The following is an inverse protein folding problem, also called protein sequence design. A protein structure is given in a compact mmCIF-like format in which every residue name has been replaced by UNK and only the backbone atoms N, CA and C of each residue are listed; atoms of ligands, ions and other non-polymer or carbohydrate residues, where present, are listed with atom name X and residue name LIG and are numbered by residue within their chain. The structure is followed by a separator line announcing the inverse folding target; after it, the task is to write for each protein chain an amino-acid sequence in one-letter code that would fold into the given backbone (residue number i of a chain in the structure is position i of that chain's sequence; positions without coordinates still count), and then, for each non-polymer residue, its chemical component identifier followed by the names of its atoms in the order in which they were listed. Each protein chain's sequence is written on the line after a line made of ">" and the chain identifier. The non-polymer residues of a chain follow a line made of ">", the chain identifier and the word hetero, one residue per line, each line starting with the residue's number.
data_IF_850387687199
#
_entry.id   IF_850387687199
#
_cell.length_a   1.000
_cell.length_b   1.000
_cell.length_c   1.000
_cell.angle_alpha   90.00
_cell.angle_beta   90.00
_cell.angle_gamma   90.00
#
_symmetry.space_group_name_H-M   'P 1'
#
loop_
_entity.id
_entity.type
_entity.pdbx_description
1 polymer ?
#
# COMPACT_ATOMS: atom_id res chain seq x y z
N UNK A 1 8.72 -1.32 -10.83
CA UNK A 1 7.34 -1.09 -9.91
C UNK A 1 6.50 -2.56 -9.73
N UNK A 2 6.17 -3.20 -9.39
CA UNK A 2 5.13 -4.07 -9.25
C UNK A 2 4.01 -3.57 -8.69
N UNK A 3 2.85 -3.55 -9.66
CA UNK A 3 1.39 -2.77 -9.09
C UNK A 3 1.03 -4.20 -8.67
N UNK A 4 0.40 -4.29 -6.97
CA UNK A 4 0.42 -5.50 -6.72
C UNK A 4 -1.81 -5.78 -6.95
N UNK A 5 -2.31 -4.67 -6.76
CA UNK A 5 -3.38 -4.44 -6.70
C UNK A 5 -4.07 -3.34 -7.35
N UNK A 6 -5.31 -3.34 -8.31
CA UNK A 6 -6.01 -1.67 -8.35
C UNK A 6 -7.28 -1.66 -7.75
N UNK A 7 -7.77 -0.74 -7.70
CA UNK A 7 -9.06 -0.62 -6.93
C UNK A 7 -9.95 0.33 -6.78
N UNK A 8 -10.95 0.87 -7.91
CA UNK A 8 -11.02 2.18 -8.33
C UNK A 8 -10.47 2.82 -8.68
N UNK A 9 -9.79 3.89 -8.60
CA UNK A 9 -9.14 4.83 -9.52
C UNK A 9 -7.13 4.42 -8.09
N UNK A 10 -7.49 4.00 -7.57
CA UNK A 10 -6.17 3.49 -6.28
C UNK A 10 -5.29 2.66 -7.24
N UNK A 11 -4.11 3.04 -7.12
CA UNK A 11 -2.84 1.62 -7.12
C UNK A 11 -1.67 1.41 -6.23
N UNK A 12 -1.80 0.32 -6.31
CA UNK A 12 -1.21 -0.20 -5.00
C UNK A 12 -0.40 -1.20 -5.30
N UNK A 13 0.99 -0.85 -4.87
CA UNK A 13 2.36 -0.78 -5.49
C UNK A 13 3.53 -1.27 -4.74
N UNK A 14 4.38 -1.94 -4.66
CA UNK A 14 6.25 -1.90 -3.93
C UNK A 14 7.19 -1.12 -5.10
N UNK A 15 8.00 -0.44 -4.37
CA UNK A 15 9.05 -0.36 -4.64
C UNK A 15 10.17 -1.35 -4.25
N UNK A 16 11.71 -1.65 -5.48
CA UNK A 16 12.25 -2.66 -5.70
C UNK A 16 13.12 -2.63 -4.19
N UNK A 17 13.34 -1.32 -3.92
CA UNK A 17 13.90 -1.33 -2.19
C UNK A 17 13.32 -0.85 -0.90
N UNK A 18 11.64 -1.69 -1.01
CA UNK A 18 10.89 -1.36 0.16
C UNK A 18 11.74 -2.80 1.10
N UNK A 19 11.94 -3.65 0.44
CA UNK A 19 12.45 -4.77 1.63
C UNK A 19 13.40 -4.86 2.69
N UNK A 20 14.25 -3.05 2.54
CA UNK A 20 14.49 -3.13 3.54
C UNK A 20 14.23 -2.43 4.92
N UNK A 21 12.73 -2.44 4.73
CA UNK A 21 12.12 -1.79 5.24
C UNK A 21 10.93 -3.06 5.78
N UNK A 22 9.98 -2.47 7.15
CA UNK A 22 8.61 -3.20 7.45
C UNK A 22 7.97 -3.46 6.25
N UNK A 23 6.99 -4.49 6.67
CA UNK A 23 6.34 -4.93 5.35
C UNK A 23 5.17 -3.33 5.17
N UNK A 24 4.83 -2.91 4.41
CA UNK A 24 4.50 -1.58 3.80
C UNK A 24 3.89 -2.00 2.37
N UNK A 25 2.80 -0.74 2.28
CA UNK A 25 2.59 -0.60 0.86
C UNK A 25 2.16 0.60 0.14
N UNK A 26 2.61 1.03 -1.02
CA UNK A 26 2.28 2.10 -1.49
C UNK A 26 0.73 2.71 -2.39
N UNK A 27 0.29 3.33 -2.12
CA UNK A 27 -1.26 3.65 -3.29
C UNK A 27 -1.02 5.12 -3.80
N UNK A 28 -1.09 5.32 -4.96
CA UNK A 28 -0.83 6.15 -5.79
C UNK A 28 -2.37 6.89 -6.37
N UNK A 29 -2.63 7.90 -6.90
CA UNK A 29 -3.84 8.33 -7.68
C UNK A 29 -3.53 9.26 -8.18
N UNK A 30 -3.57 9.96 -9.63
CA UNK A 30 -2.92 11.00 -9.69
C UNK A 30 -1.40 11.17 -9.44
N UNK A 31 -1.50 12.12 -9.20
CA UNK A 31 0.44 12.81 -8.48
C UNK A 31 0.07 12.74 -7.29
N UNK A 32 -0.81 12.10 -6.14
CA UNK A 32 -0.45 11.61 -5.03
C UNK A 32 0.16 10.23 -4.43
N UNK A 33 0.76 9.61 -3.61
CA UNK A 33 1.28 8.47 -3.23
C UNK A 33 0.94 8.66 -1.52
N UNK A 34 0.73 7.52 -1.14
CA UNK A 34 0.36 7.84 0.20
C UNK A 34 0.99 6.14 0.36
N UNK A 35 1.98 6.18 1.91
CA UNK A 35 2.62 5.07 2.40
C UNK A 35 1.72 4.28 3.54
N UNK A 36 1.58 2.84 3.61
CA UNK A 36 0.94 2.62 4.70
C UNK A 36 1.17 1.01 4.92
N UNK A 37 1.91 1.23 6.61
CA UNK A 37 2.68 -0.16 7.12
C UNK A 37 1.34 -1.24 7.09
N UNK A 38 1.84 -2.71 6.41
CA UNK A 38 0.90 -3.50 6.96
C UNK A 38 0.73 -4.46 8.17
N UNK A 39 1.64 -4.18 9.04
CA UNK A 39 1.64 -4.90 9.75
C UNK A 39 1.97 -4.73 11.45
N UNK A 40 1.13 -3.93 12.31
CA UNK A 40 0.00 -3.72 11.79
C UNK A 40 -0.28 -1.95 10.98
N UNK A 41 -1.74 -2.32 10.59
CA UNK A 41 -2.08 -1.25 9.76
C UNK A 41 -2.08 0.46 10.17
N UNK A 42 -1.24 0.68 9.46
CA UNK A 42 -0.67 2.49 10.02
C UNK A 42 -0.23 3.42 9.05
N UNK A 43 -0.80 4.40 8.97
CA UNK A 43 -0.47 5.36 7.71
C UNK A 43 0.84 5.83 8.04
N UNK A 44 1.50 5.87 7.40
CA UNK A 44 3.10 6.62 7.38
C UNK A 44 3.02 7.84 6.91
N UNK A 45 2.41 8.11 5.82
CA UNK A 45 2.02 9.29 5.06
C UNK A 45 1.45 9.47 3.92
N UNK A 46 0.50 10.56 4.33
CA UNK A 46 -1.04 10.83 3.91
C UNK A 46 -0.45 11.22 1.98
N UNK A 47 0.49 11.83 1.52
CA UNK A 47 1.47 11.62 0.13
C UNK A 47 0.21 12.72 -0.73
N UNK A 48 -0.27 14.03 0.50
CA UNK A 48 -1.53 14.97 -0.18
C UNK A 48 -2.98 14.40 -0.31
N UNK A 49 -3.20 12.85 0.15
CA UNK A 49 -4.96 12.24 -0.04
C UNK A 49 -5.39 13.24 0.81
N UNK A 50 -6.71 13.32 1.03
CA UNK A 50 -7.92 14.08 2.13
C UNK A 50 -8.01 12.86 2.56
N UNK A 51 -8.13 13.58 4.48
CA UNK A 51 -8.73 12.77 5.60
C UNK A 51 -9.78 11.59 4.79
N UNK A 52 -10.64 12.38 4.04
CA UNK A 52 -11.32 11.00 3.85
C UNK A 52 -10.82 9.81 2.43
N UNK A 53 -10.46 10.74 1.77
CA UNK A 53 -9.63 9.21 0.67
C UNK A 53 -8.41 8.60 1.44
N UNK A 54 -8.01 8.89 2.76
CA UNK A 54 -7.08 7.94 3.50
C UNK A 54 -7.72 6.82 4.43
N UNK A 55 -9.49 7.65 5.11
CA UNK A 55 -10.04 6.47 5.21
C UNK A 55 -10.50 5.26 4.36
N UNK A 56 -11.10 6.00 3.35
CA UNK A 56 -11.35 5.02 2.03
C UNK A 56 -10.33 3.81 1.88
N UNK A 57 -8.82 4.38 1.80
CA UNK A 57 -7.78 3.87 1.31
C UNK A 57 -7.26 2.58 2.50
N UNK A 58 -7.91 3.11 3.56
CA UNK A 58 -7.43 2.07 4.91
C UNK A 58 -8.01 1.10 4.78
N UNK A 59 -9.62 1.17 5.15
CA UNK A 59 -10.31 0.30 4.49
C UNK A 59 -10.13 -0.70 3.64
N UNK A 60 -10.12 -0.20 2.50
CA UNK A 60 -9.46 -1.09 1.39
C UNK A 60 -8.23 -1.81 1.69
N UNK A 61 -6.93 -1.34 2.78
CA UNK A 61 -6.08 -2.78 2.94
C UNK A 61 -6.35 -3.08 3.71
N UNK A 62 -7.04 -3.01 4.88
CA UNK A 62 -7.48 -4.18 5.48
C UNK A 62 -8.51 -5.12 5.12
N UNK A 63 -9.13 -4.99 4.20
CA UNK A 63 -9.99 -5.70 3.60
C UNK A 63 -8.87 -6.88 2.35
N UNK A 64 -8.18 -6.40 2.18
CA UNK A 64 -7.02 -7.08 0.93
C UNK A 64 -5.86 -7.14 1.77
N UNK A 65 -5.24 -7.05 3.21
CA UNK A 65 -3.70 -7.12 3.95
C UNK A 65 -3.57 -8.17 3.67
N UNK A 66 -3.70 -9.61 3.72
CA UNK A 66 -3.37 -10.89 3.64
C UNK A 66 -3.01 -11.04 2.30
N UNK A 67 -3.44 -10.89 1.44
CA UNK A 67 -3.57 -10.40 -0.44
C UNK A 67 -1.90 -9.61 -0.63
N UNK A 68 -2.12 -8.77 -0.04
CA UNK A 68 -0.90 -7.99 -0.04
C UNK A 68 0.31 -8.65 0.84
N UNK A 69 0.14 -9.06 2.09
CA UNK A 69 1.35 -9.71 2.30
C UNK A 69 1.82 -10.83 1.95
N UNK A 70 0.94 -11.55 1.23
CA UNK A 70 1.03 -12.14 0.14
C UNK A 70 2.55 -12.08 -1.05
N UNK A 71 1.78 -10.94 -1.73
CA UNK A 71 2.45 -10.39 -2.37
C UNK A 71 4.07 -9.72 -2.39
N UNK A 72 3.79 -8.81 -1.20
CA UNK A 72 4.89 -8.96 -0.17
C UNK A 72 6.22 -9.57 -0.47
N UNK A 73 5.51 -11.21 0.00
CA UNK A 73 6.55 -12.33 0.19
C UNK A 73 7.01 -13.36 -1.24
N UNK A 74 6.08 -12.83 -1.98
CA UNK A 74 6.88 -13.50 -3.53
C UNK A 74 7.27 -12.92 -3.75
N UNK A 75 7.21 -11.37 -4.00
CA UNK A 75 8.07 -10.42 -4.47
C UNK A 75 9.26 -10.49 -4.07
N UNK A 76 9.85 -10.38 -2.75
CA UNK A 76 10.84 -10.06 -2.22
C UNK A 76 11.64 -11.41 -1.79
N UNK A 77 10.91 -12.46 -1.84
CA UNK A 77 11.34 -14.14 -1.96
C UNK A 77 11.33 -14.64 -0.61
N UNK A 78 10.37 -14.25 0.12
CA UNK A 78 10.53 -14.67 1.68
C UNK A 78 9.59 -15.49 1.61
#
# INVERSE_FOLDING_TARGET
>A
MPTILRVGPYRFFFYSGDMEEAIHVHIERDDKIAKVWLDPIRLHSSGGFSRSEISKILKIIESKREAMMEAWNDYFGN
#
